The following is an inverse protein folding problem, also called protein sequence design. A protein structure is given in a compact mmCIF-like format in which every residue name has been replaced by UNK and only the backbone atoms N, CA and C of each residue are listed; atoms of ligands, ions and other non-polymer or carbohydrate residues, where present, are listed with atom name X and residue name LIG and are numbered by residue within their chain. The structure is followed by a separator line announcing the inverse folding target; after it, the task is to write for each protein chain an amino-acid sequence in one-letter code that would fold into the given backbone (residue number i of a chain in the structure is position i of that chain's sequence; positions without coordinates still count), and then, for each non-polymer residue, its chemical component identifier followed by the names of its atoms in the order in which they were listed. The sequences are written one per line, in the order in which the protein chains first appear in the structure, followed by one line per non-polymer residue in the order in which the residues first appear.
data_IF_850564344226
#
_entry.id   IF_850564344226
#
_cell.length_a   1.000
_cell.length_b   1.000
_cell.length_c   1.000
_cell.angle_alpha   90.00
_cell.angle_beta   90.00
_cell.angle_gamma   90.00
#
_symmetry.space_group_name_H-M   'P 1'
#
loop_
_entity.id
_entity.type
_entity.pdbx_description
1 polymer ?
#
# COMPACT_ATOMS: atom_id res chain seq x y z
N UNK A 1 66.24 -2.13 41.65
CA UNK A 1 65.13 -1.33 41.11
C UNK A 1 63.95 -2.67 40.89
N UNK A 2 62.51 -2.08 41.24
CA UNK A 2 61.41 -3.19 41.75
C UNK A 2 60.34 -2.32 40.29
N UNK A 3 60.49 -3.65 39.55
CA UNK A 3 59.48 -3.46 37.64
C UNK A 3 58.05 -4.17 38.80
N UNK A 4 57.39 -3.31 38.68
CA UNK A 4 55.85 -3.06 38.91
C UNK A 4 55.11 -3.28 38.26
N UNK A 5 54.66 -4.84 38.04
CA UNK A 5 53.71 -4.91 37.24
C UNK A 5 52.10 -4.67 37.24
N UNK A 6 52.13 -3.82 36.03
CA UNK A 6 50.61 -3.05 36.12
C UNK A 6 49.61 -4.18 36.18
N UNK A 7 49.03 -4.28 36.77
CA UNK A 7 47.25 -5.14 36.55
C UNK A 7 46.42 -4.89 35.80
N UNK A 8 46.08 -5.92 34.74
CA UNK A 8 44.68 -5.25 33.57
C UNK A 8 43.83 -4.46 34.56
N UNK A 9 43.43 -3.57 33.72
CA UNK A 9 42.03 -3.14 34.45
C UNK A 9 41.07 -4.45 33.74
N UNK A 10 40.71 -4.09 34.78
CA UNK A 10 39.26 -5.11 34.74
C UNK A 10 38.12 -3.91 33.93
N UNK A 11 38.11 -4.82 32.96
CA UNK A 11 36.92 -4.87 32.29
C UNK A 11 35.72 -4.22 32.54
N UNK A 12 34.90 -3.19 33.28
CA UNK A 12 33.70 -2.81 33.77
C UNK A 12 32.68 -3.78 33.11
N UNK A 13 31.96 -5.21 34.04
CA UNK A 13 30.84 -5.80 33.95
C UNK A 13 29.53 -4.82 33.65
N UNK A 14 29.22 -5.02 32.50
CA UNK A 14 27.82 -3.80 32.10
C UNK A 14 26.55 -3.93 33.35
N UNK A 15 26.06 -3.15 34.11
CA UNK A 15 25.27 -2.67 35.42
C UNK A 15 24.16 -3.98 35.07
N UNK A 16 23.34 -4.44 36.21
CA UNK A 16 22.27 -5.25 35.90
C UNK A 16 21.06 -4.40 34.71
N UNK A 17 20.82 -3.37 35.31
CA UNK A 17 19.98 -2.06 34.72
C UNK A 17 20.58 -2.20 33.37
N UNK A 18 21.94 -2.07 32.76
CA UNK A 18 22.41 -1.79 30.86
C UNK A 18 22.65 -2.73 30.60
N UNK A 19 22.16 -4.05 31.33
CA UNK A 19 22.09 -5.73 30.55
C UNK A 19 20.17 -5.63 30.46
N UNK A 20 19.56 -5.51 31.30
CA UNK A 20 18.02 -5.53 30.93
C UNK A 20 17.78 -3.98 29.66
N UNK A 21 18.29 -3.00 29.68
CA UNK A 21 17.92 -2.43 28.75
C UNK A 21 18.28 -2.98 27.36
N UNK A 22 19.58 -3.62 27.57
CA UNK A 22 20.12 -4.04 26.04
C UNK A 22 19.02 -5.52 25.80
N UNK A 23 18.61 -5.94 26.64
CA UNK A 23 17.57 -7.54 26.22
C UNK A 23 16.19 -6.90 26.05
N UNK A 24 15.94 -5.62 26.75
CA UNK A 24 14.43 -5.60 25.89
C UNK A 24 14.77 -4.90 24.59
N UNK A 25 16.02 -3.74 24.28
CA UNK A 25 16.12 -3.44 22.65
C UNK A 25 16.09 -4.71 22.08
N UNK A 26 16.69 -5.99 22.07
CA UNK A 26 17.41 -7.16 21.18
C UNK A 26 15.62 -7.51 21.07
N UNK A 27 14.94 -7.89 22.03
CA UNK A 27 12.96 -8.52 22.48
C UNK A 27 12.68 -7.27 21.21
N UNK A 28 12.38 -5.78 21.56
CA UNK A 28 11.95 -5.06 20.79
C UNK A 28 12.26 -5.13 19.57
N UNK A 29 13.68 -4.94 18.61
CA UNK A 29 14.07 -5.32 17.41
C UNK A 29 13.49 -6.64 17.14
N UNK A 30 13.74 -7.85 17.81
CA UNK A 30 13.30 -8.99 17.00
C UNK A 30 11.65 -8.98 17.12
N UNK A 31 11.14 -8.04 17.51
CA UNK A 31 9.45 -8.36 17.40
C UNK A 31 9.24 -7.65 16.30
N UNK A 32 10.15 -6.43 15.84
CA UNK A 32 9.88 -5.55 15.22
C UNK A 32 10.39 -6.29 13.31
N UNK A 33 11.30 -6.77 13.36
CA UNK A 33 11.54 -7.92 12.54
C UNK A 33 10.67 -9.09 12.32
N UNK A 34 9.89 -9.39 13.51
CA UNK A 34 8.95 -10.71 13.00
C UNK A 34 7.82 -9.33 12.13
N UNK A 35 7.10 -8.57 12.57
CA UNK A 35 6.61 -8.19 11.96
C UNK A 35 6.34 -7.84 10.82
N UNK A 36 7.86 -7.13 10.11
CA UNK A 36 8.24 -6.68 9.08
C UNK A 36 8.11 -7.70 8.01
N UNK A 37 8.64 -8.97 8.52
CA UNK A 37 8.83 -10.17 7.80
C UNK A 37 7.41 -11.05 7.86
N UNK A 38 6.47 -10.96 9.02
CA UNK A 38 5.10 -11.12 8.58
C UNK A 38 4.35 -10.28 8.07
N UNK A 39 4.26 -9.27 7.90
CA UNK A 39 4.03 -7.97 6.69
C UNK A 39 3.95 -8.87 5.35
N UNK A 40 5.03 -9.30 4.73
CA UNK A 40 5.21 -10.06 3.40
C UNK A 40 5.61 -11.43 3.40
N UNK A 41 5.04 -11.95 4.56
CA UNK A 41 5.40 -13.37 4.09
C UNK A 41 3.81 -14.18 5.34
N UNK A 42 3.15 -14.79 4.01
CA UNK A 42 1.81 -15.30 4.86
C UNK A 42 1.50 -16.49 4.06
N UNK A 43 1.51 -18.11 4.80
CA UNK A 43 0.56 -19.33 4.05
C UNK A 43 -0.27 -19.88 5.27
N UNK A 44 -1.56 -20.33 4.57
CA UNK A 44 -2.39 -20.60 5.19
C UNK A 44 -2.28 -21.73 6.02
N UNK A 45 -1.81 -21.77 7.01
CA UNK A 45 -1.68 -23.72 7.69
C UNK A 45 -2.78 -24.78 7.42
N UNK A 46 -3.64 -24.07 6.96
CA UNK A 46 -4.25 -25.50 6.46
C UNK A 46 -3.77 -26.24 4.77
N UNK A 47 -3.32 -27.09 5.08
CA UNK A 47 -2.66 -27.78 3.63
C UNK A 47 -4.19 -28.02 2.61
N UNK A 48 -3.70 -28.04 1.53
CA UNK A 48 -4.36 -28.78 0.01
C UNK A 48 -5.44 -27.54 -0.68
N UNK A 49 -5.86 -28.29 -1.65
CA UNK A 49 -6.41 -27.59 -2.67
C UNK A 49 -8.13 -26.16 -2.12
N UNK A 50 -7.54 -24.87 -2.35
CA UNK A 50 -8.94 -24.14 -2.01
C UNK A 50 -9.89 -23.85 -3.06
N UNK A 51 -10.98 -24.29 -2.93
CA UNK A 51 -11.97 -23.88 -4.06
C UNK A 51 -12.45 -22.36 -3.54
N UNK A 52 -12.43 -21.74 -4.74
CA UNK A 52 -12.70 -20.27 -4.53
C UNK A 52 -14.20 -20.11 -4.77
N UNK A 53 -14.64 -19.00 -3.42
CA UNK A 53 -15.78 -18.81 -2.90
C UNK A 53 -16.08 -19.49 -1.74
N UNK A 54 -15.40 -21.12 -1.26
CA UNK A 54 -15.85 -21.81 -0.19
C UNK A 54 -15.70 -20.82 0.79
N UNK A 55 -15.95 -21.66 2.37
CA UNK A 55 -15.34 -21.44 3.13
C UNK A 55 -14.13 -21.03 3.50
N UNK A 56 -13.23 -21.91 3.18
CA UNK A 56 -11.92 -21.64 3.52
C UNK A 56 -11.35 -20.53 2.80
N UNK A 57 -12.00 -20.54 1.15
CA UNK A 57 -11.30 -19.30 1.03
C UNK A 57 -11.31 -18.07 1.28
N UNK A 58 -12.64 -17.86 1.97
CA UNK A 58 -13.18 -16.44 2.64
C UNK A 58 -11.88 -16.43 3.67
N UNK A 59 -11.90 -17.35 4.91
CA UNK A 59 -10.83 -17.38 5.77
C UNK A 59 -9.36 -17.54 5.28
N UNK A 60 -9.27 -17.96 4.32
CA UNK A 60 -7.88 -17.43 3.76
C UNK A 60 -7.44 -16.10 3.55
N UNK A 61 -7.94 -15.39 2.62
CA UNK A 61 -8.04 -14.10 2.39
C UNK A 61 -8.34 -13.27 3.46
N UNK A 62 -9.11 -13.30 4.82
CA UNK A 62 -9.31 -12.34 5.63
C UNK A 62 -8.49 -12.55 6.58
N UNK A 63 -7.84 -14.23 7.14
CA UNK A 63 -6.45 -14.57 7.71
C UNK A 63 -5.15 -13.30 7.84
N UNK A 64 -4.90 -13.63 5.85
CA UNK A 64 -3.91 -13.16 5.02
C UNK A 64 -3.80 -11.54 5.76
N UNK A 65 -4.61 -11.21 5.07
CA UNK A 65 -4.87 -9.78 5.45
C UNK A 65 -5.08 -9.26 7.67
N UNK A 66 -5.19 -9.81 8.35
CA UNK A 66 -5.75 -9.81 9.60
C UNK A 66 -4.13 -10.27 10.24
N UNK A 67 -3.50 -11.32 9.84
CA UNK A 67 -2.82 -11.74 10.56
C UNK A 67 -1.56 -11.19 9.80
N UNK A 68 -1.30 -10.94 8.59
CA UNK A 68 -0.24 -10.00 8.51
C UNK A 68 -0.24 -8.53 8.77
N UNK A 69 -1.17 -7.96 9.67
CA UNK A 69 -1.15 -6.28 9.89
C UNK A 69 0.36 -5.79 10.45
N UNK A 70 1.03 -4.84 10.21
CA UNK A 70 2.12 -4.24 11.51
C UNK A 70 1.57 -2.90 11.89
N UNK A 71 1.50 -3.02 13.05
CA UNK A 71 0.91 -1.76 13.67
C UNK A 71 2.01 -0.84 14.10
N UNK A 72 3.12 -0.15 12.84
CA UNK A 72 3.81 0.79 12.99
C UNK A 72 2.72 2.04 13.17
N UNK A 73 3.65 3.06 13.71
CA UNK A 73 3.03 4.06 14.30
C UNK A 73 3.27 5.17 13.58
N UNK A 74 2.43 6.17 12.39
CA UNK A 74 3.38 7.21 11.85
C UNK A 74 3.75 8.39 12.68
N UNK A 75 3.36 8.44 14.42
CA UNK A 75 4.20 9.69 14.83
C UNK A 75 5.25 9.64 15.45
N UNK A 76 5.59 8.14 15.03
CA UNK A 76 7.09 8.15 15.73
C UNK A 76 8.11 7.87 14.37
N UNK A 77 7.54 7.87 12.86
CA UNK A 77 8.68 7.95 11.65
C UNK A 77 9.89 9.37 12.09
N UNK A 78 10.75 8.78 11.99
CA UNK A 78 12.30 9.75 11.55
C UNK A 78 12.23 10.47 10.54
N UNK A 79 11.48 12.03 10.42
CA UNK A 79 11.56 12.04 8.53
C UNK A 79 12.94 12.81 8.59
N UNK A 80 13.64 12.44 7.29
CA UNK A 80 14.96 12.59 7.27
C UNK A 80 15.16 13.94 6.74
N UNK A 81 16.17 14.75 7.44
CA UNK A 81 16.77 16.16 6.78
C UNK A 81 17.16 16.25 5.30
N UNK A 82 16.43 16.52 4.80
CA UNK A 82 16.53 16.85 3.09
C UNK A 82 17.50 17.77 3.21
N UNK A 83 18.28 17.85 1.86
CA UNK A 83 18.90 18.53 1.11
C UNK A 83 18.15 19.96 0.14
N UNK A 84 18.80 20.81 0.16
CA UNK A 84 17.50 21.71 -0.52
C UNK A 84 16.73 21.36 -1.67
N UNK A 85 17.64 20.51 -2.50
CA UNK A 85 17.29 20.10 -3.74
C UNK A 85 16.59 18.79 -3.86
N UNK A 86 16.70 18.11 -3.13
CA UNK A 86 15.82 16.96 -2.60
C UNK A 86 14.43 17.64 -1.70
N UNK A 87 14.15 18.49 -0.76
CA UNK A 87 13.27 19.32 -0.36
C UNK A 87 12.60 19.90 -1.38
N UNK A 88 13.45 20.72 -2.43
CA UNK A 88 13.03 21.67 -3.62
C UNK A 88 12.06 20.34 -4.57
N UNK A 89 12.13 19.19 -4.87
CA UNK A 89 11.40 18.34 -5.40
C UNK A 89 10.48 17.76 -4.58
N UNK A 90 10.32 17.38 -3.65
CA UNK A 90 9.58 16.98 -2.80
C UNK A 90 8.42 17.42 -2.68
N UNK A 91 8.78 19.00 -1.94
CA UNK A 91 7.79 19.85 -1.90
C UNK A 91 6.96 20.76 -3.68
N UNK A 92 7.25 20.25 -4.38
CA UNK A 92 7.41 21.02 -5.65
C UNK A 92 5.96 19.59 -6.38
N UNK A 93 5.83 18.50 -5.69
CA UNK A 93 5.37 17.47 -6.71
C UNK A 93 3.64 17.93 -6.09
N UNK A 94 2.97 18.14 -7.58
CA UNK A 94 1.60 18.56 -7.32
C UNK A 94 0.12 16.95 -6.99
N UNK A 95 0.97 16.95 -6.20
CA UNK A 95 0.37 15.42 -5.96
C UNK A 95 -0.34 14.80 -4.28
N UNK A 96 -0.02 16.10 -3.36
CA UNK A 96 0.27 16.12 -1.82
C UNK A 96 -1.27 16.07 -1.13
N UNK A 97 -2.02 16.74 -1.93
CA UNK A 97 -3.49 17.42 -1.81
C UNK A 97 -4.10 16.26 -2.23
N UNK A 98 -3.87 15.28 -3.22
CA UNK A 98 -4.47 14.27 -4.07
C UNK A 98 -4.28 13.09 -3.16
N UNK A 99 -3.36 12.87 -2.71
CA UNK A 99 -2.99 11.79 -1.85
C UNK A 99 -3.65 11.38 -0.90
N UNK A 100 -3.80 12.63 0.03
CA UNK A 100 -4.32 13.19 1.39
C UNK A 100 -5.96 12.34 1.48
N UNK A 101 -6.43 13.19 0.26
CA UNK A 101 -7.82 13.00 0.03
C UNK A 101 -7.97 11.59 -0.71
N UNK A 102 -6.90 11.05 -1.06
CA UNK A 102 -7.89 9.78 -2.06
C UNK A 102 -7.56 8.35 -0.61
N UNK A 103 -6.42 8.90 0.47
CA UNK A 103 -6.42 7.76 1.29
C UNK A 103 -7.98 8.42 1.93
N UNK A 104 -7.95 9.69 2.60
CA UNK A 104 -9.57 9.79 3.47
C UNK A 104 -10.47 9.11 2.89
N UNK A 105 -10.69 9.54 1.31
CA UNK A 105 -12.14 8.96 1.02
C UNK A 105 -12.08 7.21 0.88
N UNK A 106 -10.77 6.86 0.56
CA UNK A 106 -10.70 5.32 0.81
C UNK A 106 -11.44 4.77 1.97
N UNK A 107 -10.85 5.15 3.10
CA UNK A 107 -11.26 4.67 4.42
C UNK A 107 -12.50 4.79 4.62
N UNK A 108 -13.18 5.48 4.27
CA UNK A 108 -14.71 5.88 4.37
C UNK A 108 -15.28 4.85 3.69
N UNK A 109 -15.08 4.61 2.21
CA UNK A 109 -15.66 3.80 1.26
C UNK A 109 -15.12 2.38 1.87
N UNK A 110 -14.60 1.86 2.51
CA UNK A 110 -14.01 0.55 2.98
C UNK A 110 -14.87 0.34 4.63
N UNK A 111 -14.97 1.17 5.18
CA UNK A 111 -15.90 1.54 6.28
C UNK A 111 -17.33 1.19 6.25
N UNK A 112 -17.86 2.61 5.21
CA UNK A 112 -18.89 1.94 4.56
C UNK A 112 -19.29 0.97 3.94
N UNK A 113 -18.44 0.16 3.39
CA UNK A 113 -18.95 -1.11 2.76
C UNK A 113 -18.73 -2.19 4.20
N UNK A 114 -17.50 -2.41 4.98
CA UNK A 114 -17.73 -3.17 6.35
C UNK A 114 -19.10 -3.15 6.85
N UNK A 115 -19.69 -1.57 7.42
CA UNK A 115 -20.95 -1.68 8.09
C UNK A 115 -22.26 -2.73 7.81
N UNK A 116 -22.02 -3.14 6.13
CA UNK A 116 -22.62 -3.44 5.70
C UNK A 116 -22.89 -5.39 5.49
N UNK A 117 -21.65 -5.76 5.78
CA UNK A 117 -21.45 -7.00 5.49
C UNK A 117 -21.80 -7.92 7.03
N UNK A 118 -22.56 -8.80 6.87
CA UNK A 118 -22.99 -9.83 7.94
C UNK A 118 -21.85 -10.65 8.43
N UNK A 119 -20.69 -11.08 7.20
CA UNK A 119 -20.26 -12.08 8.19
C UNK A 119 -19.10 -11.39 9.03
N UNK A 120 -18.88 -11.91 9.99
CA UNK A 120 -17.97 -11.49 11.02
C UNK A 120 -16.50 -11.61 11.02
N UNK A 121 -15.76 -12.35 10.14
CA UNK A 121 -14.30 -12.63 9.86
C UNK A 121 -14.04 -11.85 8.72
N UNK A 122 -15.07 -11.08 7.88
CA UNK A 122 -14.61 -11.03 6.60
C UNK A 122 -15.52 -9.54 7.01
N UNK A 123 -16.11 -8.95 8.06
CA UNK A 123 -16.56 -7.26 8.45
C UNK A 123 -14.90 -7.31 9.24
N UNK A 124 -14.10 -7.80 10.28
CA UNK A 124 -12.73 -8.04 10.90
C UNK A 124 -11.77 -7.12 9.90
N UNK A 125 -11.68 -8.08 8.71
CA UNK A 125 -11.08 -7.96 7.53
C UNK A 125 -11.29 -6.74 6.92
N UNK A 126 -12.24 -5.96 6.72
CA UNK A 126 -12.79 -4.93 6.51
C UNK A 126 -12.28 -3.36 6.71
N UNK A 127 -12.71 -4.02 8.24
CA UNK A 127 -12.37 -2.77 9.29
C UNK A 127 -10.56 -2.33 9.47
N UNK A 128 -9.98 -3.39 9.42
CA UNK A 128 -8.42 -3.28 9.34
C UNK A 128 -7.77 -2.61 8.17
N UNK A 129 -8.59 -3.01 7.31
CA UNK A 129 -8.39 -2.90 5.27
C UNK A 129 -8.71 -1.13 5.53
N UNK A 130 -9.88 -0.54 6.34
CA UNK A 130 -10.03 0.93 5.77
C UNK A 130 -9.18 1.49 7.11
N UNK A 131 -9.08 1.09 8.19
CA UNK A 131 -7.70 1.58 9.29
C UNK A 131 -6.44 1.59 8.79
N UNK A 132 -6.20 0.93 8.03
CA UNK A 132 -4.88 1.21 7.47
C UNK A 132 -5.09 2.14 6.45
N UNK A 133 -5.85 2.19 5.39
CA UNK A 133 -6.14 3.37 4.71
C UNK A 133 -6.26 4.91 5.46
N UNK A 134 -7.10 4.72 6.66
CA UNK A 134 -6.83 5.97 7.52
C UNK A 134 -5.65 6.15 8.18
N UNK A 135 -4.82 5.23 8.29
CA UNK A 135 -3.19 5.18 8.63
C UNK A 135 -2.44 6.14 7.80
N UNK A 136 -2.46 5.71 6.63
CA UNK A 136 -1.72 5.98 5.03
C UNK A 136 -1.96 7.67 5.20
N UNK A 137 -3.14 8.20 5.39
CA UNK A 137 -3.69 9.51 5.27
C UNK A 137 -2.85 10.09 6.62
N UNK A 138 -2.89 9.32 7.36
CA UNK A 138 -1.63 9.92 8.98
C UNK A 138 -0.45 10.06 7.91
N UNK A 139 0.36 8.99 7.75
CA UNK A 139 1.73 8.97 7.62
C UNK A 139 1.93 10.48 6.07
N UNK A 140 0.86 10.27 5.28
CA UNK A 140 0.91 11.26 4.34
C UNK A 140 0.94 13.15 5.02
N UNK A 141 -0.09 13.31 5.92
CA UNK A 141 -0.30 14.43 6.71
C UNK A 141 1.01 15.05 7.43
N UNK A 142 1.42 13.43 8.34
CA UNK A 142 3.10 13.74 8.51
C UNK A 142 4.20 14.29 8.16
N UNK A 143 4.41 13.67 6.61
CA UNK A 143 5.13 14.11 5.82
C UNK A 143 4.84 15.36 5.57
N UNK A 144 3.76 16.04 4.94
CA UNK A 144 3.33 17.10 4.40
C UNK A 144 3.54 18.12 5.59
N UNK A 145 3.43 18.02 6.69
CA UNK A 145 3.73 18.71 7.82
C UNK A 145 5.51 19.00 8.06
N UNK A 146 6.01 17.74 8.20
CA UNK A 146 7.43 17.36 8.54
C UNK A 146 8.48 18.17 7.22
N UNK A 147 7.87 18.52 6.01
CA UNK A 147 8.14 19.55 4.92
C UNK A 147 7.87 20.91 4.61
N UNK A 148 6.74 21.02 5.48
CA UNK A 148 6.13 22.58 4.96
C UNK A 148 5.50 22.78 4.15
N UNK A 149 5.00 21.73 3.26
CA UNK A 149 4.01 21.58 2.32
C UNK A 149 2.71 22.17 2.70
N UNK A 150 2.22 23.28 1.81
CA UNK A 150 0.98 23.91 2.43
C UNK A 150 0.01 23.19 1.32
N UNK A 151 -0.99 22.40 2.46
CA UNK A 151 -2.73 21.49 1.57
C UNK A 151 -3.36 22.46 1.23
N UNK A 152 -4.39 22.36 0.50
CA UNK A 152 -5.74 22.78 0.20
C UNK A 152 -6.48 22.46 1.40
N UNK A 153 -7.25 23.06 2.15
CA UNK A 153 -8.27 22.95 2.85
C UNK A 153 -8.97 21.75 2.40
N UNK A 154 -8.96 20.26 3.25
CA UNK A 154 -9.07 18.57 2.99
C UNK A 154 -11.14 18.55 3.11
N UNK A 155 -11.68 18.53 2.35
CA UNK A 155 -13.11 18.20 2.16
C UNK A 155 -13.14 17.47 3.16
N UNK A 156 -14.75 17.49 3.25
CA UNK A 156 -15.68 16.53 3.77
C UNK A 156 -15.91 15.11 3.59
N UNK A 157 -15.29 14.10 3.94
CA UNK A 157 -14.78 12.66 3.25
C UNK A 157 -16.46 12.25 3.70
N UNK A 158 -17.76 12.71 3.00
CA UNK A 158 -19.45 11.53 2.77
C UNK A 158 -19.09 10.38 2.40
N UNK A 159 -19.88 9.56 3.62
CA UNK A 159 -19.97 8.09 3.29
C UNK A 159 -20.93 8.05 1.35
N UNK A 160 -20.57 7.03 0.53
CA UNK A 160 -21.18 6.87 -0.68
C UNK A 160 -22.69 6.43 -0.75
N UNK A 161 -22.96 7.04 -1.22
CA UNK A 161 -24.63 6.70 -1.95
C UNK A 161 -25.03 5.15 -2.12
N UNK A 162 -23.87 4.56 -2.78
CA UNK A 162 -24.23 2.92 -3.28
C UNK A 162 -22.48 2.63 -2.18
N UNK A 163 -22.89 1.88 -0.86
CA UNK A 163 -21.31 1.23 -0.52
C UNK A 163 -20.66 0.52 -1.19
N UNK A 164 -21.47 -0.85 -2.07
CA UNK A 164 -20.78 -2.02 -2.83
C UNK A 164 -20.20 -1.35 -4.37
N UNK A 165 -20.73 -0.04 -4.73
CA UNK A 165 -19.71 0.69 -5.95
C UNK A 165 -18.71 1.19 -5.33
N UNK A 166 -18.74 2.09 -3.72
CA UNK A 166 -17.88 2.62 -3.49
C UNK A 166 -16.24 1.84 -3.08
N UNK A 167 -16.95 0.64 -2.52
CA UNK A 167 -15.88 -0.07 -2.61
C UNK A 167 -14.74 -0.94 -3.68
N UNK A 168 -15.93 -1.28 -4.54
CA UNK A 168 -15.32 -1.82 -5.98
C UNK A 168 -14.69 -0.55 -6.85
N UNK A 169 -14.76 0.60 -6.76
CA UNK A 169 -14.24 1.65 -7.59
C UNK A 169 -13.10 2.09 -6.65
N UNK A 170 -13.01 1.71 -5.08
CA UNK A 170 -11.33 1.81 -4.22
C UNK A 170 -10.53 0.59 -4.70
N UNK A 171 -11.29 -0.65 -4.56
CA UNK A 171 -10.08 -1.76 -5.07
C UNK A 171 -9.83 -1.89 -6.24
N UNK A 172 -10.33 -1.91 -7.17
CA UNK A 172 -9.96 -1.55 -8.62
C UNK A 172 -9.20 -0.29 -9.00
N UNK A 173 -9.31 0.73 -8.14
CA UNK A 173 -8.48 1.64 -8.64
C UNK A 173 -6.74 1.44 -7.89
N UNK A 174 -6.93 0.66 -6.97
CA UNK A 174 -5.68 0.45 -6.39
C UNK A 174 -5.13 -0.58 -6.84
N UNK A 175 -5.64 -1.15 -7.31
CA UNK A 175 -5.33 -2.19 -8.49
C UNK A 175 -4.30 -1.62 -9.81
N UNK A 176 -4.65 -0.79 -10.08
CA UNK A 176 -3.85 0.23 -10.62
C UNK A 176 -2.89 0.69 -10.04
N UNK A 177 -3.19 1.43 -9.00
CA UNK A 177 -2.72 2.56 -8.49
C UNK A 177 -1.25 2.05 -7.79
N UNK A 178 -1.89 1.10 -6.88
CA UNK A 178 -0.40 0.47 -6.17
C UNK A 178 0.51 -0.38 -7.55
N UNK A 179 -0.12 -0.82 -8.35
CA UNK A 179 1.04 -1.40 -9.53
C UNK A 179 1.65 -0.85 -10.25
N UNK A 180 1.60 0.67 -10.23
CA UNK A 180 2.37 1.79 -11.01
C UNK A 180 3.08 2.46 -9.99
N UNK A 181 2.58 2.51 -8.11
CA UNK A 181 3.12 3.26 -7.40
C UNK A 181 4.50 2.25 -7.13
N UNK A 182 4.32 0.55 -7.05
CA UNK A 182 5.42 0.08 -7.39
C UNK A 182 6.80 0.04 -8.05
N UNK A 183 6.44 0.28 -9.30
CA UNK A 183 7.39 0.67 -9.87
C UNK A 183 7.73 1.96 -9.86
N UNK A 184 7.20 3.14 -9.46
CA UNK A 184 7.52 4.50 -9.35
C UNK A 184 8.65 4.28 -8.04
N UNK A 185 8.29 3.53 -7.22
CA UNK A 185 9.19 3.99 -5.60
C UNK A 185 10.09 3.44 -5.91
N UNK A 186 10.66 2.29 -6.59
CA UNK A 186 11.90 1.15 -6.95
C UNK A 186 12.44 2.64 -7.79
N UNK A 187 11.60 3.19 -9.00
CA UNK A 187 12.15 3.57 -10.03
C UNK A 187 12.92 4.91 -8.69
N UNK A 188 12.25 5.49 -7.71
CA UNK A 188 13.16 6.79 -7.20
C UNK A 188 14.18 6.17 -6.39
N UNK A 189 13.79 5.14 -5.90
CA UNK A 189 15.31 4.49 -4.75
C UNK A 189 16.25 4.23 -5.58
N UNK A 190 16.01 3.74 -6.75
CA UNK A 190 17.33 3.36 -7.89
C UNK A 190 17.65 4.68 -8.35
N UNK A 191 17.40 5.62 -8.29
CA UNK A 191 17.64 6.77 -9.65
C UNK A 191 18.13 7.57 -8.21
N UNK A 192 18.21 7.43 -6.77
CA UNK A 192 18.58 8.62 -5.83
C UNK A 192 17.83 9.92 -5.96
N UNK A 193 17.00 9.78 -6.90
CA UNK A 193 15.90 11.14 -7.09
C UNK A 193 15.35 12.20 -5.96
N UNK A 194 15.11 11.10 -4.79
CA UNK A 194 14.98 10.87 -3.51
C UNK A 194 15.97 10.20 -2.78
N UNK A 195 16.62 10.65 -1.15
CA UNK A 195 17.19 10.17 -0.39
C UNK A 195 16.51 8.55 -0.17
N UNK A 196 17.67 7.88 0.33
CA UNK A 196 16.59 6.06 0.70
C UNK A 196 16.37 6.18 1.82
N UNK A 197 16.33 7.00 2.59
CA UNK A 197 15.81 7.05 3.87
C UNK A 197 14.78 7.43 3.88
N UNK A 198 14.19 8.66 3.32
CA UNK A 198 12.93 9.01 2.53
C UNK A 198 11.83 7.94 1.83
N UNK A 199 12.47 6.89 1.56
CA UNK A 199 11.94 6.77 0.06
C UNK A 199 11.44 5.32 1.06
N UNK A 200 12.46 4.16 2.14
CA UNK A 200 12.17 3.62 2.99
C UNK A 200 10.88 3.91 4.12
N UNK A 201 11.09 4.97 4.41
CA UNK A 201 9.76 5.38 5.16
C UNK A 201 8.68 4.71 4.74
N UNK A 202 8.31 5.04 3.50
CA UNK A 202 7.02 4.32 2.60
C UNK A 202 7.06 3.23 2.16
N UNK A 203 7.86 1.84 2.81
CA UNK A 203 7.83 0.67 2.19
C UNK A 203 7.00 0.17 2.83
N UNK A 204 6.59 0.29 4.18
CA UNK A 204 5.55 -0.38 5.20
C UNK A 204 4.03 -0.02 3.86
N UNK A 205 3.69 1.35 4.14
CA UNK A 205 2.83 1.66 2.97
C UNK A 205 2.34 1.25 1.94
N UNK A 206 3.40 0.85 0.82
CA UNK A 206 3.86 0.02 0.03
C UNK A 206 3.54 -1.02 -0.20
N UNK A 207 3.99 -2.29 0.66
CA UNK A 207 3.49 -3.20 1.34
C UNK A 207 1.66 -3.71 1.75
N UNK A 208 1.87 -2.95 2.22
CA UNK A 208 0.30 -2.81 2.84
C UNK A 208 -0.55 -2.28 1.60
N UNK A 209 -0.24 -1.68 1.21
CA UNK A 209 -1.32 -1.62 -0.24
C UNK A 209 -1.36 -2.94 -1.33
N UNK A 210 -0.02 -3.84 -1.46
CA UNK A 210 -0.17 -5.11 -2.03
C UNK A 210 -1.09 -6.33 -1.42
N UNK A 211 -0.79 -5.83 -0.04
CA UNK A 211 -2.24 -6.31 0.94
C UNK A 211 -3.82 -6.27 0.84
N UNK A 212 -3.80 -5.29 0.79
CA UNK A 212 -4.94 -4.14 0.10
C UNK A 212 -5.59 -5.40 -1.28
N UNK A 213 -4.92 -5.06 -2.14
CA UNK A 213 -5.33 -5.49 -3.40
C UNK A 213 -5.03 -7.23 -3.26
N UNK A 214 -4.54 -7.74 -2.57
CA UNK A 214 -4.73 -9.10 -2.59
C UNK A 214 -5.93 -9.76 -2.08
N UNK A 215 -6.27 -8.95 -0.98
CA UNK A 215 -7.60 -8.92 -0.24
C UNK A 215 -8.89 -9.15 -1.07
N UNK A 216 -8.83 -7.74 -1.63
CA UNK A 216 -10.10 -7.08 -2.67
C UNK A 216 -10.43 -8.16 -3.92
N UNK A 217 -9.09 -8.87 -4.57
CA UNK A 217 -8.77 -9.83 -5.71
C UNK A 217 -9.83 -11.01 -5.71
N UNK A 218 -9.23 -11.24 -4.01
CA UNK A 218 -9.69 -12.89 -3.36
C UNK A 218 -11.42 -12.17 -3.00
N UNK A 219 -11.85 -11.30 -2.23
CA UNK A 219 -12.82 -10.65 -1.95
C UNK A 219 -13.90 -11.14 -3.14
N UNK A 220 -13.56 -10.04 -4.31
CA UNK A 220 -14.54 -10.32 -5.86
C UNK A 220 -14.66 -11.27 -6.14
N UNK A 221 -13.63 -12.57 -6.01
CA UNK A 221 -13.71 -13.42 -7.07
C UNK A 221 -15.04 -14.50 -5.75
N UNK A 222 -14.39 -14.23 -4.43
CA UNK A 222 -15.34 -15.19 -3.20
C UNK A 222 -16.66 -14.37 -3.79
N UNK A 223 -17.05 -13.38 -3.38
CA UNK A 223 -18.13 -12.55 -3.25
C UNK A 223 -19.03 -13.15 -4.62
N UNK A 224 -18.44 -12.81 -5.72
CA UNK A 224 -19.10 -12.81 -7.01
C UNK A 224 -19.81 -14.69 -7.10
N UNK A 225 -19.31 -15.60 -6.35
CA UNK A 225 -19.28 -16.70 -6.30
C UNK A 225 -20.56 -17.02 -5.46
N UNK A 226 -20.78 -16.40 -4.32
CA UNK A 226 -21.73 -16.68 -3.43
C UNK A 226 -22.60 -15.97 -3.89
N UNK A 227 -22.80 -14.36 -4.40
CA UNK A 227 -23.92 -14.21 -5.18
C UNK A 227 -25.27 -15.26 -5.90
N UNK A 228 -26.33 -14.86 -5.24
CA UNK A 228 -27.27 -15.79 -6.27
C UNK A 228 -27.21 -15.79 -7.52
N UNK A 229 -27.76 -16.79 -8.47
CA UNK A 229 -26.94 -16.68 -9.94
C UNK A 229 -27.70 -15.61 -10.55
N UNK A 230 -29.06 -14.99 -10.32
CA UNK A 230 -29.86 -13.93 -11.07
C UNK A 230 -28.99 -12.59 -10.59
N UNK A 231 -28.31 -12.61 -9.70
CA UNK A 231 -27.32 -11.37 -9.26
C UNK A 231 -26.18 -11.11 -9.85
N UNK A 232 -25.51 -12.34 -10.47
CA UNK A 232 -24.36 -12.66 -10.99
C UNK A 232 -23.88 -11.41 -12.42
N UNK A 233 -25.09 -11.65 -13.19
CA UNK A 233 -25.10 -10.57 -14.04
C UNK A 233 -25.18 -9.25 -14.10
N UNK A 234 -26.58 -8.50 -13.04
CA UNK A 234 -26.37 -7.42 -12.12
C UNK A 234 -24.57 -6.69 -11.55
N UNK A 235 -24.06 -7.97 -11.06
CA UNK A 235 -22.87 -7.52 -10.45
C UNK A 235 -21.94 -7.67 -11.78
N UNK A 236 -22.01 -8.27 -12.72
CA UNK A 236 -21.17 -8.12 -13.26
C UNK A 236 -20.97 -6.61 -14.61
N UNK A 237 -22.48 -6.00 -14.82
CA UNK A 237 -22.69 -4.91 -15.41
C UNK A 237 -22.12 -3.86 -14.46
N UNK A 238 -22.18 -3.88 -12.98
CA UNK A 238 -21.95 -2.91 -12.18
C UNK A 238 -20.18 -2.88 -12.01
N UNK A 239 -19.78 -4.40 -12.20
CA UNK A 239 -18.06 -4.17 -12.36
C UNK A 239 -17.47 -3.64 -13.88
N UNK A 240 -18.41 -3.48 -14.60
CA UNK A 240 -17.72 -2.98 -15.80
C UNK A 240 -18.30 -1.63 -16.33
N UNK A 241 -19.42 -0.84 -15.21
CA UNK A 241 -19.56 0.17 -14.91
C UNK A 241 -17.84 0.96 -14.42
N UNK A 242 -17.65 0.50 -13.16
CA UNK A 242 -16.89 0.60 -12.18
C UNK A 242 -15.25 0.80 -13.17
N UNK A 243 -15.07 0.15 -14.15
CA UNK A 243 -14.22 -0.15 -14.67
C UNK A 243 -14.37 1.18 -16.46
N UNK A 244 -15.38 1.41 -16.80
CA UNK A 244 -15.66 2.02 -17.44
C UNK A 244 -15.52 3.66 -16.69
N UNK A 245 -15.54 3.91 -15.66
CA UNK A 245 -15.46 4.84 -14.81
C UNK A 245 -14.07 5.03 -14.90
N UNK A 246 -13.31 4.44 -14.23
CA UNK A 246 -12.16 4.34 -14.11
C UNK A 246 -11.03 5.17 -15.12
N UNK A 247 -11.66 4.22 -16.17
CA UNK A 247 -11.02 4.44 -18.02
C UNK A 247 -11.41 5.90 -18.07
N UNK A 248 -12.77 6.23 -17.79
CA UNK A 248 -12.76 7.67 -18.19
C UNK A 248 -11.98 8.61 -17.49
N UNK A 249 -12.11 8.72 -15.98
CA UNK A 249 -11.66 9.40 -15.08
C UNK A 249 -9.71 9.61 -15.53
N UNK A 250 -9.30 8.70 -15.81
CA UNK A 250 -7.76 7.96 -16.26
C UNK A 250 -7.72 8.70 -17.46
N UNK A 251 -8.65 8.95 -18.63
CA UNK A 251 -8.35 9.88 -19.69
C UNK A 251 -8.69 11.37 -19.91
N UNK A 252 -9.62 11.33 -19.04
CA UNK A 252 -10.01 12.97 -18.15
C UNK A 252 -8.55 13.45 -18.00
N UNK A 253 -7.93 13.16 -17.04
CA UNK A 253 -6.53 13.59 -16.26
C UNK A 253 -5.23 13.64 -17.68
N UNK A 254 -5.32 12.64 -18.34
CA UNK A 254 -4.30 12.73 -19.55
C UNK A 254 -4.69 13.54 -20.80
N UNK A 255 -5.65 14.18 -20.25
CA UNK A 255 -6.07 15.24 -21.46
C UNK A 255 -6.15 16.79 -21.03
N UNK A 256 -5.99 16.80 -19.76
CA UNK A 256 -6.09 18.23 -19.14
C UNK A 256 -7.41 18.67 -19.38
N UNK A 257 -8.40 17.52 -19.22
CA UNK A 257 -9.84 18.44 -19.04
C UNK A 257 -10.27 18.21 -17.82
N UNK A 258 -9.79 19.47 -17.06
CA UNK A 258 -9.91 19.54 -16.01
C UNK A 258 -11.09 20.20 -15.29
N UNK A 259 -12.32 20.27 -15.43
CA UNK A 259 -13.41 20.84 -15.83
C UNK A 259 -13.73 21.40 -13.95
N UNK A 260 -13.21 21.29 -13.30
CA UNK A 260 -14.41 21.34 -11.82
C UNK A 260 -13.24 21.43 -10.56
N UNK A 261 -12.21 21.15 -10.48
CA UNK A 261 -11.31 21.43 -8.95
C UNK A 261 -11.44 20.32 -7.99
N UNK A 262 -12.24 19.99 -8.40
CA UNK A 262 -12.13 18.85 -7.40
C UNK A 262 -11.23 17.31 -7.52
N UNK A 263 -10.79 16.77 -6.36
CA UNK A 263 -9.74 15.93 -6.74
C UNK A 263 -10.59 14.91 -7.49
N UNK A 264 -10.03 14.30 -8.12
CA UNK A 264 -10.05 12.96 -8.77
C UNK A 264 -9.05 11.61 -8.04
N UNK A 265 -9.63 10.76 -7.19
CA UNK A 265 -8.83 9.37 -7.13
C UNK A 265 -8.01 8.94 -8.02
N UNK A 266 -8.55 8.91 -9.29
CA UNK A 266 -7.79 7.93 -10.45
C UNK A 266 -6.39 8.69 -11.21
N UNK A 267 -5.53 8.81 -10.28
CA UNK A 267 -4.22 8.61 -10.67
C UNK A 267 -2.72 9.39 -9.98
N UNK A 268 -2.93 8.94 -8.48
CA UNK A 268 -1.74 9.46 -7.99
C UNK A 268 -0.64 9.03 -8.27
N UNK A 269 -0.17 7.99 -9.13
CA UNK A 269 0.97 7.46 -9.36
C UNK A 269 1.77 8.25 -10.74
N UNK A 270 0.39 8.18 -11.54
CA UNK A 270 0.90 9.39 -13.21
C UNK A 270 1.48 10.72 -12.26
N UNK A 271 0.92 11.49 -11.85
CA UNK A 271 1.30 12.61 -11.54
C UNK A 271 3.01 12.96 -11.06
N UNK A 272 3.13 11.85 -10.65
CA UNK A 272 4.72 12.09 -10.40
C UNK A 272 5.53 11.16 -11.10
N UNK A 273 5.05 10.88 -12.17
CA UNK A 273 5.75 10.08 -13.26
C UNK A 273 6.95 11.13 -13.89
N UNK A 274 6.13 12.27 -14.61
CA UNK A 274 6.86 13.12 -15.55
C UNK A 274 8.17 13.82 -14.59
N UNK A 275 8.36 13.65 -13.15
CA UNK A 275 9.88 14.05 -12.78
C UNK A 275 10.86 12.86 -12.29
N UNK A 276 10.28 11.65 -12.50
CA UNK A 276 10.76 10.38 -12.36
C UNK A 276 10.79 9.75 -13.83
N UNK A 277 10.55 9.69 -14.59
CA UNK A 277 10.43 9.56 -16.59
C UNK A 277 11.74 10.22 -16.88
N UNK A 278 12.24 10.95 -16.63
CA UNK A 278 13.74 11.61 -17.15
C UNK A 278 14.87 10.34 -17.00
N UNK A 279 14.16 9.77 -16.18
CA UNK A 279 15.80 8.42 -15.38
C UNK A 279 15.01 7.34 -16.56
N UNK A 280 14.44 6.70 -16.77
CA UNK A 280 13.87 5.16 -17.60
C UNK A 280 12.87 5.46 -18.80
N UNK A 281 13.14 4.96 -19.29
CA UNK A 281 12.56 4.89 -20.54
C UNK A 281 10.86 3.97 -20.37
N UNK A 282 9.85 4.16 -21.08
CA UNK A 282 8.50 3.78 -20.45
C UNK A 282 8.60 2.37 -20.82
N UNK A 283 9.80 1.75 -21.27
CA UNK A 283 9.85 0.23 -21.18
C UNK A 283 10.44 -0.05 -20.24
N UNK A 284 11.30 0.15 -19.40
CA UNK A 284 11.93 -0.26 -17.81
C UNK A 284 10.89 -0.01 -17.21
N UNK A 285 10.47 1.63 -17.05
CA UNK A 285 9.06 1.60 -16.38
C UNK A 285 8.55 -0.08 -15.99
N UNK A 286 8.02 0.48 -17.23
CA UNK A 286 6.59 -1.02 -16.93
C UNK A 286 7.68 -2.15 -16.98
N UNK A 287 8.45 -2.86 -16.73
CA UNK A 287 9.47 -3.86 -16.21
C UNK A 287 9.77 -3.74 -14.63
N UNK A 288 9.92 -2.38 -14.53
CA UNK A 288 9.93 -2.30 -13.13
C UNK A 288 8.58 -2.63 -12.35
N UNK A 289 7.46 -1.98 -13.06
CA UNK A 289 6.40 -2.45 -12.01
C UNK A 289 6.04 -3.61 -12.31
N UNK A 290 6.07 -4.41 -13.37
CA UNK A 290 5.90 -5.89 -13.35
C UNK A 290 6.97 -6.92 -12.25
N UNK A 291 7.86 -6.48 -11.86
CA UNK A 291 9.06 -7.17 -11.23
C UNK A 291 8.87 -6.76 -9.70
N UNK A 292 8.35 -5.30 -9.31
CA UNK A 292 8.03 -4.96 -8.09
C UNK A 292 6.76 -5.18 -7.93
N UNK A 293 5.39 -5.71 -8.31
CA UNK A 293 4.51 -6.38 -8.22
C UNK A 293 4.22 -8.00 -7.84
N UNK A 294 5.53 -8.42 -8.85
CA UNK A 294 5.59 -9.87 -8.42
C UNK A 294 6.50 -10.05 -7.09
N UNK A 295 7.72 -9.59 -7.03
CA UNK A 295 8.16 -9.24 -5.43
C UNK A 295 7.25 -9.20 -4.44
N UNK A 296 6.34 -7.87 -4.57
CA UNK A 296 5.65 -7.63 -3.50
C UNK A 296 4.69 -9.20 -2.66
N UNK A 297 4.41 -9.35 -3.91
CA UNK A 297 3.24 -10.79 -3.87
C UNK A 297 3.95 -12.10 -3.73
N UNK A 298 5.12 -12.32 -3.80
CA UNK A 298 5.87 -13.92 -3.69
C UNK A 298 5.69 -14.59 -2.47
N UNK A 299 5.90 -13.53 -1.25
CA UNK A 299 5.48 -14.05 -0.14
C UNK A 299 4.17 -14.62 0.30
N UNK A 300 3.13 -14.33 -0.34
CA UNK A 300 1.78 -14.67 -0.34
C UNK A 300 1.73 -16.16 -0.57
N UNK A 301 0.53 -16.65 0.23
CA UNK A 301 -0.20 -18.06 -0.22
C UNK A 301 -0.21 -18.11 -1.72
N UNK A 302 0.23 -19.29 -2.70
CA UNK A 302 -0.21 -19.15 -3.94
C UNK A 302 -1.27 -20.15 -4.72
N UNK A 303 -1.61 -20.01 -3.65
CA UNK A 303 -3.60 -20.49 -3.53
C UNK A 303 -4.69 -19.40 -3.79
N UNK A 304 -4.38 -18.12 -3.12
CA UNK A 304 -4.66 -16.94 -3.29
C UNK A 304 -4.49 -16.22 -4.39
N UNK A 305 -5.69 -15.55 -4.97
CA UNK A 305 -5.51 -15.15 -6.72
C UNK A 305 -4.78 -13.73 -6.38
N UNK A 306 -4.08 -13.77 -7.35
CA UNK A 306 -3.47 -12.17 -7.76
C UNK A 306 -4.00 -11.58 -9.16
N UNK A 307 -4.01 -10.01 -8.92
CA UNK A 307 -4.14 -9.39 -9.25
C UNK A 307 -3.66 -9.00 -10.81
N UNK A 308 -4.25 -9.85 -11.93
CA UNK A 308 -3.90 -9.97 -13.14
C UNK A 308 -4.34 -9.41 -14.30
N UNK A 309 -4.99 -7.98 -14.17
CA UNK A 309 -5.75 -7.14 -15.31
C UNK A 309 -4.54 -6.39 -16.04
N UNK A 310 -3.83 -5.59 -14.85
CA UNK A 310 -3.26 -4.50 -14.86
C UNK A 310 -1.61 -5.14 -15.63
N UNK A 311 -0.80 -6.07 -14.88
CA UNK A 311 0.26 -6.47 -15.11
C UNK A 311 -0.08 -7.09 -16.98
N UNK A 312 -0.93 -7.77 -17.23
CA UNK A 312 -1.37 -8.56 -18.65
C UNK A 312 -1.48 -7.67 -19.50
N UNK A 313 -1.66 -6.33 -19.01
CA UNK A 313 -2.11 -5.41 -20.25
C UNK A 313 -0.74 -4.73 -19.89
N UNK A 314 -0.09 -4.33 -19.22
CA UNK A 314 1.46 -4.16 -19.08
C UNK A 314 2.22 -4.74 -19.59
N UNK A 315 2.71 -5.96 -19.58
CA UNK A 315 3.14 -7.06 -20.37
C UNK A 315 2.82 -6.76 -22.02
N UNK A 316 1.67 -7.14 -21.88
CA UNK A 316 1.08 -6.70 -23.87
C UNK A 316 1.37 -5.16 -24.31
N UNK A 317 1.59 -4.03 -23.74
CA UNK A 317 1.94 -2.96 -23.69
C UNK A 317 3.54 -3.11 -24.19
N UNK A 318 4.42 -3.71 -23.00
CA UNK A 318 4.99 -4.05 -23.19
C UNK A 318 5.80 -4.85 -24.75
N UNK A 319 5.10 -5.67 -24.94
CA UNK A 319 5.59 -5.74 -26.72
C UNK A 319 5.82 -4.98 -27.27
N UNK A 320 5.03 -4.13 -27.07
CA UNK A 320 5.04 -2.89 -28.63
C UNK A 320 5.98 -1.21 -28.36
N UNK A 321 6.92 -1.77 -26.71
CA UNK A 321 7.91 -0.23 -26.44
C UNK A 321 8.80 -1.01 -26.85
N UNK A 322 9.66 -0.56 -27.79
CA UNK A 322 11.52 -0.33 -27.81
C UNK A 322 12.12 -0.44 -27.08
#
# INVERSE_FOLDING_TARGET
MSDALAAPSRSEEPSAEARATAVAATIAKAAIDQADHAMRNWTDPEPGPVRIGSPQHLRMFCNMLLQTHNPYKPAVIDWPSLDPDALHRVTSLPIWDIAVQTEGRASIRVQSFANTVAEPLLRSALEMDGAEEARHKVVLSKLVEAYGIALAPEPEYLPPADAEWGWLVTGYSECIDSFAAFGLFAAARRSGFFPAELVETFEPVIQEEGRHILFFVNWAAWYRRNLPWWRRPLYALKVMRVWAFLIWERVGIARGIDADGVAKDANFPMNSTAAIAETLSAREMIDLCLAENERRMAGYDPRLLRPEIVPKLARLARRFLR
#
